data_IF_255598485953
#
_entry.id   IF_255598485953
#
_cell.length_a   1.000
_cell.length_b   1.000
_cell.length_c   1.000
_cell.angle_alpha   90.00
_cell.angle_beta   90.00
_cell.angle_gamma   90.00
#
_symmetry.space_group_name_H-M   'P 1'
#
loop_
_entity.id
_entity.type
_entity.pdbx_description
1 polymer ?
#
# COMPACT_ATOMS: atom_id res chain seq x y z
N UNK A 1 -15.87 -24.57 -0.21
CA UNK A 1 -15.10 -26.00 0.01
C UNK A 1 -13.74 -24.88 0.94
N UNK A 2 -13.43 -25.36 2.42
CA UNK A 2 -12.14 -24.89 2.81
C UNK A 2 -10.72 -25.24 2.32
N UNK A 3 -9.59 -24.63 2.53
CA UNK A 3 -8.65 -24.83 2.43
C UNK A 3 -7.93 -25.69 2.93
N UNK A 4 -7.50 -26.87 2.84
CA UNK A 4 -6.56 -27.60 3.79
C UNK A 4 -5.20 -27.22 4.33
N UNK A 5 -4.62 -25.83 3.42
CA UNK A 5 -3.56 -25.56 4.15
C UNK A 5 -3.60 -24.44 4.78
N UNK A 6 -4.31 -23.63 4.69
CA UNK A 6 -4.78 -21.92 5.24
C UNK A 6 -6.15 -22.15 5.99
N UNK A 7 -6.87 -22.90 5.66
CA UNK A 7 -8.17 -22.64 6.43
C UNK A 7 -9.65 -22.11 5.89
N UNK A 8 -8.88 -21.38 5.02
CA UNK A 8 -10.19 -20.30 4.47
C UNK A 8 -11.39 -20.50 3.74
N UNK A 9 -12.21 -20.25 3.67
CA UNK A 9 -13.18 -20.75 2.63
C UNK A 9 -13.00 -20.09 1.55
N UNK A 10 -13.40 -20.94 0.33
CA UNK A 10 -13.44 -20.60 -0.99
C UNK A 10 -14.27 -21.21 -1.84
N UNK A 11 -15.06 -20.73 -2.97
CA UNK A 11 -15.86 -21.42 -3.51
C UNK A 11 -15.74 -22.55 -4.15
N UNK A 12 -16.64 -23.53 -4.16
CA UNK A 12 -17.14 -25.27 -4.42
C UNK A 12 -16.34 -25.04 -5.80
N UNK A 13 -16.34 -24.42 -6.31
CA UNK A 13 -15.21 -25.10 -7.89
C UNK A 13 -14.22 -24.04 -8.06
N UNK A 14 -13.74 -23.95 -6.86
CA UNK A 14 -12.41 -22.91 -7.20
C UNK A 14 -11.12 -23.82 -6.89
N UNK A 15 -10.17 -23.76 -7.99
CA UNK A 15 -9.44 -24.70 -8.43
C UNK A 15 -8.08 -24.30 -7.19
N UNK A 16 -7.99 -23.32 -6.74
CA UNK A 16 -6.89 -22.70 -6.01
C UNK A 16 -7.77 -21.89 -5.42
N UNK A 17 -7.13 -21.89 -4.09
CA UNK A 17 -7.28 -20.81 -2.66
C UNK A 17 -6.74 -19.29 -2.93
N UNK A 18 -8.23 -18.73 -2.36
CA UNK A 18 -7.82 -17.21 -3.23
C UNK A 18 -6.84 -16.30 -1.58
N UNK A 19 -7.02 -17.38 -0.90
CA UNK A 19 -6.03 -16.81 0.69
C UNK A 19 -4.16 -17.01 0.03
N UNK A 20 -4.11 -18.27 -0.17
CA UNK A 20 -3.00 -18.89 -0.34
C UNK A 20 -2.30 -19.12 -1.23
N UNK A 21 -2.88 -19.34 -2.45
CA UNK A 21 -2.90 -19.85 -3.78
C UNK A 21 -2.40 -21.68 -4.05
N UNK A 22 -2.64 -22.24 -2.94
CA UNK A 22 -2.93 -23.92 -2.92
C UNK A 22 -4.09 -23.94 -3.66
N UNK A 23 -3.94 -25.80 -4.16
CA UNK A 23 -4.46 -26.14 -4.92
C UNK A 23 -5.77 -26.95 -4.24
N UNK A 24 -6.81 -26.47 -4.40
CA UNK A 24 -8.18 -27.31 -3.32
C UNK A 24 -8.63 -28.54 -3.59
N UNK A 25 -8.65 -29.15 -4.92
CA UNK A 25 -8.85 -30.55 -5.50
C UNK A 25 -7.21 -30.90 -6.42
N UNK A 26 -6.83 -31.53 -5.43
CA UNK A 26 -5.60 -32.58 -5.89
C UNK A 26 -6.55 -33.91 -4.78
N UNK A 27 -7.04 -34.32 -5.88
CA UNK A 27 -7.72 -35.92 -5.79
C UNK A 27 -7.77 -36.60 -7.08
N UNK A 28 -6.87 -37.60 -7.52
CA UNK A 28 -7.05 -38.25 -8.86
C UNK A 28 -6.85 -37.70 -10.19
N UNK A 29 -5.16 -37.77 -9.98
CA UNK A 29 -3.82 -38.17 -11.16
C UNK A 29 -2.68 -38.06 -10.80
N UNK A 30 -2.23 -38.99 -10.53
CA UNK A 30 -0.96 -39.81 -10.23
C UNK A 30 -0.71 -40.23 -12.10
N UNK A 31 -0.06 -39.57 -12.71
CA UNK A 31 0.53 -40.57 -13.87
C UNK A 31 1.94 -40.99 -13.65
N UNK A 32 1.86 -42.73 -13.35
CA UNK A 32 2.73 -43.71 -13.30
C UNK A 32 3.97 -43.15 -14.52
N UNK A 33 4.92 -42.28 -13.82
CA UNK A 33 6.08 -42.14 -15.00
C UNK A 33 6.73 -43.75 -15.12
N UNK A 34 6.59 -43.65 -16.40
CA UNK A 34 7.68 -45.04 -17.32
C UNK A 34 8.74 -44.80 -16.78
N UNK A 35 9.47 -45.84 -16.03
CA UNK A 35 11.11 -45.82 -16.19
C UNK A 35 11.77 -45.98 -17.40
N UNK A 36 11.89 -44.60 -18.26
CA UNK A 36 13.07 -45.31 -19.35
C UNK A 36 14.09 -45.60 -19.07
N UNK A 37 14.29 -46.75 -19.41
CA UNK A 37 15.82 -47.41 -20.13
C UNK A 37 17.04 -47.03 -20.47
N UNK A 38 17.78 -46.63 -19.88
CA UNK A 38 18.66 -45.89 -20.22
C UNK A 38 19.68 -46.51 -21.68
N UNK A 39 19.09 -45.80 -22.95
CA UNK A 39 19.70 -46.35 -23.69
C UNK A 39 20.85 -45.49 -24.29
N UNK A 40 21.73 -46.15 -24.96
CA UNK A 40 23.43 -45.28 -24.98
C UNK A 40 23.17 -44.36 -26.33
N UNK A 41 23.86 -43.22 -26.03
CA UNK A 41 23.91 -42.14 -27.16
C UNK A 41 24.63 -42.34 -28.28
N UNK A 42 24.55 -43.57 -29.11
CA UNK A 42 25.65 -44.73 -29.98
C UNK A 42 24.26 -44.81 -30.84
N UNK A 43 23.45 -45.43 -30.83
CA UNK A 43 22.44 -45.40 -31.62
C UNK A 43 21.90 -44.59 -32.36
N UNK A 44 21.47 -43.12 -31.90
CA UNK A 44 20.97 -42.32 -32.91
C UNK A 44 21.81 -42.01 -33.83
N UNK A 45 23.13 -41.90 -34.15
CA UNK A 45 23.79 -41.46 -35.09
C UNK A 45 23.59 -42.70 -36.59
N UNK A 46 23.16 -43.51 -36.00
CA UNK A 46 23.91 -44.98 -36.88
C UNK A 46 22.26 -45.20 -37.76
N UNK A 47 21.07 -44.59 -37.18
CA UNK A 47 20.01 -44.92 -37.91
C UNK A 47 19.71 -43.89 -38.78
N UNK A 48 20.57 -42.63 -38.93
CA UNK A 48 20.40 -41.79 -39.88
C UNK A 48 21.57 -41.58 -41.19
N UNK A 49 22.78 -42.54 -40.69
CA UNK A 49 23.47 -42.41 -41.93
C UNK A 49 22.82 -43.97 -42.83
N UNK A 50 22.06 -44.96 -42.13
CA UNK A 50 21.51 -45.61 -42.84
C UNK A 50 20.33 -45.21 -43.96
N UNK A 51 19.67 -44.13 -43.10
CA UNK A 51 18.77 -43.80 -44.72
C UNK A 51 19.13 -43.49 -45.67
N UNK A 52 20.10 -42.44 -45.51
CA UNK A 52 21.02 -42.02 -46.39
C UNK A 52 21.97 -42.65 -47.52
N UNK A 53 22.15 -43.43 -47.06
CA UNK A 53 22.92 -44.76 -47.94
C UNK A 53 21.63 -45.51 -48.97
N UNK A 54 20.63 -45.79 -48.72
CA UNK A 54 19.39 -46.17 -49.25
C UNK A 54 19.04 -45.42 -50.68
N UNK A 55 19.08 -44.00 -50.46
CA UNK A 55 18.73 -43.04 -51.41
C UNK A 55 19.82 -43.24 -52.79
N UNK A 56 21.32 -43.89 -52.49
CA UNK A 56 22.53 -43.50 -53.35
C UNK A 56 22.44 -44.16 -54.57
N UNK A 57 21.29 -44.64 -54.57
CA UNK A 57 21.26 -46.20 -56.12
C UNK A 57 20.09 -46.11 -56.77
N UNK A 58 20.17 -44.85 -57.99
CA UNK A 58 19.25 -44.22 -58.89
C UNK A 58 19.47 -43.10 -58.86
N UNK A 59 20.31 -42.89 -60.06
CA UNK A 59 20.97 -41.99 -60.78
C UNK A 59 19.17 -40.76 -61.34
N UNK A 60 18.37 -40.71 -60.36
CA UNK A 60 17.67 -39.20 -60.49
C UNK A 60 17.23 -38.84 -59.28
N UNK A 61 17.54 -39.59 -58.40
CA UNK A 61 17.38 -39.10 -56.80
C UNK A 61 18.34 -37.71 -56.66
N UNK A 62 19.45 -38.20 -56.83
CA UNK A 62 20.10 -36.70 -56.60
C UNK A 62 20.12 -35.63 -56.85
N UNK A 63 19.67 -35.56 -58.30
CA UNK A 63 19.20 -34.14 -58.66
C UNK A 63 17.73 -33.48 -58.27
N UNK A 64 16.99 -34.83 -57.52
CA UNK A 64 15.85 -33.94 -57.06
C UNK A 64 16.23 -33.49 -55.63
N UNK A 65 16.85 -34.33 -55.11
CA UNK A 65 17.01 -33.75 -53.40
C UNK A 65 18.34 -32.58 -53.79
N UNK A 66 19.21 -32.86 -54.39
CA UNK A 66 20.38 -31.77 -54.50
C UNK A 66 19.33 -30.12 -54.54
N UNK A 67 18.17 -30.18 -55.77
CA UNK A 67 17.59 -28.92 -56.06
C UNK A 67 16.55 -28.54 -55.96
N UNK A 68 15.93 -29.75 -55.42
CA UNK A 68 14.11 -29.48 -55.01
C UNK A 68 14.14 -29.84 -53.43
N UNK A 69 14.45 -30.56 -53.19
CA UNK A 69 13.81 -31.39 -51.75
C UNK A 69 14.88 -30.67 -50.59
N UNK A 70 16.20 -30.28 -51.31
CA UNK A 70 17.08 -29.46 -49.85
C UNK A 70 16.79 -28.19 -49.55
N UNK A 71 16.49 -27.46 -50.82
CA UNK A 71 15.63 -26.00 -51.34
C UNK A 71 15.04 -26.21 -50.21
N UNK A 72 13.57 -26.77 -50.13
CA UNK A 72 12.48 -26.74 -49.51
C UNK A 72 12.73 -27.21 -47.87
N UNK A 73 13.65 -28.18 -47.52
CA UNK A 73 14.06 -28.28 -46.33
C UNK A 73 14.63 -27.09 -45.72
N UNK A 74 15.27 -26.61 -46.32
CA UNK A 74 15.91 -25.07 -45.96
C UNK A 74 15.62 -24.39 -45.38
N UNK A 75 14.57 -24.05 -46.64
CA UNK A 75 13.07 -22.97 -46.31
C UNK A 75 12.31 -23.53 -44.86
N UNK A 76 12.04 -25.02 -45.36
CA UNK A 76 10.88 -25.04 -43.56
C UNK A 76 11.70 -25.21 -42.48
N UNK A 77 13.04 -25.28 -42.37
CA UNK A 77 14.19 -25.06 -41.08
C UNK A 77 14.09 -23.48 -40.88
N UNK A 78 14.57 -22.82 -42.21
CA UNK A 78 14.76 -21.39 -41.86
C UNK A 78 12.78 -20.69 -41.40
N UNK A 79 11.73 -20.91 -41.98
CA UNK A 79 10.91 -20.69 -41.05
C UNK A 79 10.17 -21.29 -40.14
N UNK A 80 10.75 -22.34 -39.58
CA UNK A 80 10.98 -23.07 -38.01
C UNK A 80 11.65 -22.03 -37.31
N UNK A 81 12.73 -21.93 -37.44
CA UNK A 81 13.77 -20.88 -36.95
C UNK A 81 13.04 -19.63 -36.98
N UNK A 82 12.36 -18.92 -37.85
CA UNK A 82 12.35 -17.95 -37.79
C UNK A 82 10.62 -17.53 -36.25
N UNK A 83 9.90 -18.57 -36.27
CA UNK A 83 8.93 -18.63 -35.47
C UNK A 83 9.75 -19.09 -34.42
N UNK A 84 10.54 -19.61 -33.70
CA UNK A 84 11.11 -20.15 -32.85
C UNK A 84 12.14 -18.57 -32.11
N UNK A 85 12.55 -17.72 -32.69
CA UNK A 85 13.33 -16.70 -32.93
C UNK A 85 13.10 -15.76 -31.67
N UNK A 86 13.60 -15.07 -30.67
CA UNK A 86 13.16 -14.30 -29.74
C UNK A 86 13.03 -13.04 -30.09
N UNK A 87 11.83 -11.92 -29.78
CA UNK A 87 12.24 -11.20 -29.78
C UNK A 87 12.39 -10.44 -28.19
N UNK A 88 12.75 -8.73 -28.20
CA UNK A 88 12.36 -8.04 -27.14
C UNK A 88 11.33 -7.49 -27.18
N UNK A 89 10.62 -7.21 -26.01
CA UNK A 89 9.30 -6.93 -25.92
C UNK A 89 9.85 -5.61 -24.51
N UNK A 90 9.10 -4.43 -24.91
CA UNK A 90 9.39 -3.72 -24.05
C UNK A 90 7.98 -3.14 -23.57
N UNK A 91 7.86 -2.99 -22.74
CA UNK A 91 6.30 -2.93 -21.80
C UNK A 91 6.74 -1.23 -21.00
N UNK A 92 5.46 -0.69 -21.09
CA UNK A 92 5.46 0.72 -20.46
C UNK A 92 5.59 0.05 -19.09
N UNK A 93 6.37 0.59 -18.06
CA UNK A 93 6.40 1.26 -16.72
C UNK A 93 6.62 2.62 -16.05
N UNK A 94 5.89 2.86 -15.58
CA UNK A 94 5.92 3.98 -14.91
C UNK A 94 6.12 3.45 -13.11
N UNK A 95 6.73 4.49 -12.11
CA UNK A 95 6.87 4.08 -10.77
C UNK A 95 7.84 5.32 -10.53
N UNK A 96 7.24 5.92 -9.40
CA UNK A 96 8.29 7.25 -8.79
C UNK A 96 9.27 6.97 -8.03
N UNK A 97 10.34 7.61 -8.10
CA UNK A 97 11.13 6.69 -7.29
C UNK A 97 11.88 5.79 -7.54
N UNK A 98 11.57 4.37 -8.52
CA UNK A 98 12.01 3.17 -8.78
C UNK A 98 13.15 3.87 -10.19
N UNK A 99 14.57 3.08 -9.75
CA UNK A 99 15.32 2.76 -10.97
C UNK A 99 16.30 1.52 -10.55
N UNK A 100 16.05 1.00 -11.33
CA UNK A 100 17.20 -0.40 -11.62
C UNK A 100 18.44 -0.06 -11.81
N UNK A 101 18.70 1.11 -12.23
CA UNK A 101 20.56 1.24 -12.27
C UNK A 101 20.84 1.83 -11.38
N UNK A 102 20.02 2.55 -10.78
CA UNK A 102 20.21 3.10 -9.24
C UNK A 102 20.71 1.60 -7.53
N UNK A 103 20.30 0.53 -8.45
CA UNK A 103 20.21 -0.79 -7.34
C UNK A 103 18.90 -1.15 -7.35
N UNK A 104 17.75 -0.44 -7.80
CA UNK A 104 16.24 -1.15 -7.27
C UNK A 104 16.17 -2.66 -7.73
N UNK A 105 15.39 -3.24 -7.59
CA UNK A 105 15.15 -4.73 -8.03
C UNK A 105 14.14 -4.85 -9.28
N UNK A 106 14.00 -5.29 -10.33
CA UNK A 106 13.66 -5.42 -11.33
C UNK A 106 11.68 -5.91 -10.88
N UNK A 107 11.20 -5.23 -11.92
CA UNK A 107 9.39 -5.83 -11.45
C UNK A 107 9.34 -6.91 -12.35
N UNK A 108 8.39 -7.81 -12.01
CA UNK A 108 7.98 -9.25 -11.99
C UNK A 108 6.99 -9.35 -12.48
N UNK A 109 6.97 -9.86 -13.79
CA UNK A 109 5.66 -9.65 -14.58
C UNK A 109 5.49 -11.27 -15.17
N UNK A 110 4.07 -11.72 -14.90
CA UNK A 110 3.40 -12.77 -15.26
C UNK A 110 3.73 -13.35 -16.88
N UNK A 111 3.73 -14.09 -17.37
CA UNK A 111 3.86 -14.17 -18.87
C UNK A 111 3.08 -14.57 -19.53
N UNK A 112 2.33 -15.06 -20.20
CA UNK A 112 1.30 -16.40 -20.20
C UNK A 112 1.22 -16.19 -21.69
N UNK A 113 0.84 -16.88 -22.86
CA UNK A 113 0.65 -16.72 -24.43
C UNK A 113 0.81 -18.22 -24.87
N UNK A 114 0.52 -18.02 -26.33
CA UNK A 114 0.63 -19.34 -27.64
C UNK A 114 1.83 -19.15 -28.32
N UNK A 115 3.18 -19.33 -28.14
CA UNK A 115 3.71 -19.24 -29.47
C UNK A 115 3.75 -18.91 -30.85
N UNK A 116 3.77 -18.87 -32.24
CA UNK A 116 3.23 -19.87 -33.17
C UNK A 116 4.27 -21.20 -33.52
N UNK A 117 5.61 -21.54 -32.99
CA UNK A 117 5.75 -22.76 -32.46
C UNK A 117 6.31 -22.78 -31.16
N UNK A 118 6.06 -24.06 -31.01
CA UNK A 118 6.60 -24.50 -29.35
C UNK A 118 5.58 -24.67 -28.37
N UNK A 119 6.00 -25.11 -27.49
CA UNK A 119 5.03 -25.22 -26.25
C UNK A 119 4.54 -23.26 -25.72
N UNK A 120 3.09 -23.49 -25.40
CA UNK A 120 2.63 -22.22 -24.74
C UNK A 120 3.31 -22.33 -23.51
N UNK A 121 3.70 -20.78 -23.43
CA UNK A 121 4.69 -19.98 -22.23
C UNK A 121 3.85 -20.02 -21.04
N UNK A 122 4.17 -19.66 -19.71
CA UNK A 122 3.52 -19.62 -18.68
C UNK A 122 4.51 -19.10 -17.66
N UNK A 123 5.20 -18.03 -17.15
CA UNK A 123 6.37 -17.78 -16.25
C UNK A 123 5.96 -16.45 -15.92
N UNK A 124 6.96 -16.65 -14.87
CA UNK A 124 7.34 -14.99 -14.26
C UNK A 124 8.72 -14.33 -15.54
N UNK A 125 8.70 -13.43 -16.14
CA UNK A 125 9.96 -12.98 -16.30
C UNK A 125 10.19 -11.22 -15.82
N UNK A 126 11.69 -10.69 -15.65
CA UNK A 126 11.56 -9.53 -14.90
C UNK A 126 11.80 -8.46 -15.97
N UNK A 127 11.51 -7.07 -15.74
CA UNK A 127 11.73 -5.80 -16.57
C UNK A 127 12.44 -4.66 -15.67
N UNK A 128 13.44 -4.49 -16.06
CA UNK A 128 14.16 -2.93 -15.57
C UNK A 128 12.71 -1.71 -15.58
N UNK A 129 13.62 -0.26 -14.88
CA UNK A 129 12.24 0.66 -14.87
C UNK A 129 12.26 1.22 -16.38
N UNK A 130 13.18 0.88 -17.25
CA UNK A 130 13.24 1.57 -18.53
C UNK A 130 11.44 0.38 -19.19
N UNK A 131 11.36 -0.81 -18.83
CA UNK A 131 9.99 -2.00 -19.38
C UNK A 131 11.04 -2.59 -20.25
N UNK A 132 12.12 -2.79 -20.17
CA UNK A 132 12.79 -3.97 -20.88
C UNK A 132 13.24 -4.99 -20.19
N UNK A 133 13.83 -6.20 -20.61
CA UNK A 133 13.98 -7.54 -20.04
C UNK A 133 13.60 -8.96 -20.48
N UNK A 134 12.05 -8.74 -21.21
CA UNK A 134 11.19 -9.79 -21.81
C UNK A 134 11.83 -9.97 -23.37
N UNK A 135 12.11 -11.31 -23.17
CA UNK A 135 12.32 -12.02 -24.45
C UNK A 135 11.28 -13.33 -25.02
N UNK A 136 10.44 -12.88 -26.15
CA UNK A 136 9.34 -14.04 -26.79
C UNK A 136 9.57 -14.46 -27.79
N UNK A 137 9.35 -15.65 -28.00
CA UNK A 137 9.13 -16.15 -29.64
C UNK A 137 7.98 -15.21 -30.26
N UNK A 138 7.66 -15.36 -31.73
CA UNK A 138 6.23 -14.96 -32.16
C UNK A 138 5.17 -15.32 -31.64
N UNK A 139 4.54 -14.61 -31.63
CA UNK A 139 3.04 -14.97 -30.63
C UNK A 139 2.52 -14.23 -30.63
N UNK A 140 1.07 -14.69 -29.56
CA UNK A 140 0.11 -13.53 -28.66
C UNK A 140 0.17 -13.98 -27.37
N UNK A 141 0.11 -13.13 -26.67
CA UNK A 141 0.85 -12.85 -24.85
C UNK A 141 0.01 -12.25 -24.39
N UNK A 142 -0.46 -12.23 -23.31
CA UNK A 142 -0.46 -11.43 -21.87
C UNK A 142 0.29 -11.17 -20.90
N UNK A 143 0.68 -10.27 -20.20
CA UNK A 143 1.72 -9.86 -19.37
C UNK A 143 0.71 -9.16 -18.49
N UNK A 144 1.04 -9.34 -16.88
CA UNK A 144 0.53 -8.75 -16.07
C UNK A 144 1.62 -8.58 -14.93
N UNK A 145 1.19 -7.78 -14.04
CA UNK A 145 1.99 -7.45 -13.30
C UNK A 145 2.11 -8.07 -11.22
N UNK A 146 3.18 -9.02 -11.16
CA UNK A 146 2.48 -9.66 -9.96
C UNK A 146 3.26 -9.77 -9.13
N UNK A 147 4.82 -9.02 -8.95
CA UNK A 147 5.68 -8.88 -7.71
C UNK A 147 5.99 -7.41 -7.91
N UNK A 148 5.84 -7.01 -6.68
CA UNK A 148 6.10 -5.57 -6.58
C UNK A 148 8.06 -5.54 -6.99
N UNK A 149 8.40 -4.23 -7.45
CA UNK A 149 9.89 -4.32 -7.05
C UNK A 149 10.47 -3.88 -5.56
N UNK A 150 11.40 -3.62 -5.56
CA UNK A 150 12.26 -2.78 -4.30
C UNK A 150 12.85 -1.58 -4.77
N UNK A 151 12.66 -0.51 -4.30
CA UNK A 151 13.69 0.54 -4.73
C UNK A 151 14.59 0.59 -3.98
N UNK A 152 15.67 1.12 -4.26
CA UNK A 152 17.19 1.69 -3.82
C UNK A 152 16.68 1.64 -2.32
N UNK A 153 15.64 2.49 -2.03
CA UNK A 153 15.44 3.26 -0.37
C UNK A 153 14.64 2.59 -0.16
N UNK A 154 13.91 1.82 -0.23
CA UNK A 154 13.05 0.44 0.32
C UNK A 154 11.57 0.45 -0.25
N UNK A 155 11.81 1.45 -0.71
CA UNK A 155 10.13 1.80 -1.37
C UNK A 155 9.35 0.67 -2.22
N UNK A 156 8.34 0.08 -1.44
CA UNK A 156 7.86 -1.00 -1.83
C UNK A 156 6.14 -0.30 -2.97
N UNK A 157 6.00 -1.19 -4.12
CA UNK A 157 4.80 -0.29 -4.88
C UNK A 157 3.52 -1.58 -4.95
N UNK A 158 2.16 -0.57 -4.92
CA UNK A 158 1.07 -1.99 -5.15
C UNK A 158 0.92 -1.99 -6.57
N UNK A 159 0.72 -2.89 -7.09
CA UNK A 159 0.68 -3.34 -8.60
C UNK A 159 -1.00 -3.37 -8.80
N UNK A 160 -0.79 -2.65 -10.65
CA UNK A 160 -1.72 -1.92 -11.29
C UNK A 160 -2.35 -3.30 -11.76
N UNK A 161 -3.56 -3.99 -12.29
CA UNK A 161 -4.52 -5.10 -12.19
C UNK A 161 -3.95 -5.18 -13.78
N UNK A 162 -3.56 -4.15 -14.67
CA UNK A 162 -3.07 -3.78 -15.64
C UNK A 162 -2.89 -5.23 -16.26
N UNK A 163 -3.71 -5.69 -17.60
CA UNK A 163 -2.88 -6.71 -18.89
C UNK A 163 -2.70 -6.29 -19.79
N UNK A 164 -1.66 -6.52 -20.24
CA UNK A 164 -1.07 -5.83 -21.33
C UNK A 164 -1.03 -7.00 -22.67
N UNK A 165 -1.72 -7.00 -23.80
CA UNK A 165 -1.66 -7.94 -24.74
C UNK A 165 -0.83 -7.36 -25.89
N UNK A 166 0.40 -8.33 -25.76
CA UNK A 166 1.06 -8.23 -26.82
C UNK A 166 1.45 -9.09 -27.88
N UNK A 167 1.16 -8.51 -29.30
CA UNK A 167 1.24 -9.37 -30.43
C UNK A 167 2.96 -9.37 -31.00
N UNK A 168 3.47 -10.52 -31.24
CA UNK A 168 4.51 -10.24 -32.09
C UNK A 168 4.33 -11.22 -33.22
N UNK A 169 4.07 -10.47 -34.44
CA UNK A 169 3.69 -10.85 -36.03
C UNK A 169 4.55 -11.76 -36.86
N UNK A 170 4.34 -13.00 -37.28
CA UNK A 170 5.05 -13.21 -38.38
C UNK A 170 6.28 -13.03 -38.47
N UNK A 171 6.01 -11.47 -39.89
CA UNK A 171 6.88 -10.53 -40.08
C UNK A 171 7.87 -9.71 -39.19
N UNK A 172 7.95 -9.69 -38.07
CA UNK A 172 8.89 -8.82 -37.18
C UNK A 172 10.57 -9.56 -37.66
N UNK A 173 11.22 -8.28 -37.36
CA UNK A 173 12.43 -9.16 -38.09
C UNK A 173 13.38 -9.34 -36.91
N UNK A 174 14.11 -10.16 -37.53
CA UNK A 174 15.30 -10.75 -36.15
C UNK A 174 15.87 -9.94 -35.35
N UNK A 175 15.62 -10.29 -34.12
CA UNK A 175 16.31 -9.00 -33.13
C UNK A 175 15.55 -7.97 -32.76
N UNK A 176 14.26 -7.49 -33.02
CA UNK A 176 12.98 -6.15 -33.29
C UNK A 176 13.18 -6.23 -31.90
N UNK A 177 12.96 -4.81 -31.29
CA UNK A 177 12.25 -4.18 -30.08
C UNK A 177 10.54 -4.16 -30.05
N UNK A 178 9.56 -4.69 -29.75
CA UNK A 178 8.35 -5.11 -30.26
C UNK A 178 7.81 -4.24 -28.94
N UNK A 179 7.44 -3.01 -29.01
CA UNK A 179 6.82 -2.24 -27.83
C UNK A 179 5.21 -2.33 -27.74
N UNK A 180 4.82 -2.51 -26.42
CA UNK A 180 3.74 -3.02 -26.31
C UNK A 180 2.92 -1.84 -26.03
N UNK A 181 1.49 -1.57 -26.63
CA UNK A 181 0.79 -0.34 -26.23
C UNK A 181 0.97 0.54 -25.34
N UNK A 182 0.86 1.80 -25.68
CA UNK A 182 0.91 2.83 -23.87
C UNK A 182 -0.18 3.05 -23.49
N UNK A 183 -1.47 2.50 -23.54
CA UNK A 183 -2.73 1.71 -23.20
C UNK A 183 -2.84 0.93 -22.55
N UNK A 184 -1.65 -0.16 -22.45
CA UNK A 184 -1.24 -1.07 -21.30
C UNK A 184 -0.36 -0.86 -20.40
N UNK A 185 -0.22 0.66 -20.33
CA UNK A 185 1.02 0.79 -19.13
C UNK A 185 0.87 0.61 -17.36
N UNK A 186 2.01 -0.04 -17.49
CA UNK A 186 1.89 -0.83 -15.52
C UNK A 186 2.16 0.59 -15.01
N UNK A 187 0.95 1.26 -14.08
CA UNK A 187 1.36 2.41 -12.95
C UNK A 187 1.79 1.74 -11.83
N UNK A 188 2.73 1.85 -11.27
CA UNK A 188 3.50 1.73 -10.05
C UNK A 188 2.98 2.41 -8.83
N UNK A 189 2.34 2.41 -8.07
CA UNK A 189 2.27 3.47 -6.94
C UNK A 189 2.88 3.26 -5.82
N UNK A 190 3.72 4.25 -5.02
CA UNK A 190 4.77 3.84 -3.88
C UNK A 190 3.28 3.83 -2.73
N UNK A 191 3.72 2.59 -1.88
CA UNK A 191 2.85 1.97 -1.09
C UNK A 191 3.65 3.22 0.06
N UNK A 192 2.36 3.88 0.75
CA UNK A 192 3.19 4.54 2.14
C UNK A 192 4.37 3.53 3.52
N UNK A 193 3.93 4.14 3.94
CA UNK A 193 5.58 3.11 4.98
C UNK A 193 4.59 2.47 5.90
N UNK A 194 3.63 2.94 6.44
CA UNK A 194 2.62 2.54 7.75
C UNK A 194 1.83 1.54 6.77
N UNK A 195 1.50 1.49 5.72
CA UNK A 195 0.31 0.28 5.13
C UNK A 195 1.62 -0.93 4.70
N UNK A 196 2.58 -0.85 4.48
CA UNK A 196 3.58 -1.74 4.11
C UNK A 196 3.25 -3.46 5.69
N UNK A 197 3.01 -4.39 4.78
CA UNK A 197 2.83 -5.68 5.65
C UNK A 197 3.71 -6.65 4.99
N UNK A 198 3.93 -7.47 6.61
CA UNK A 198 5.20 -8.08 6.38
C UNK A 198 4.90 -9.59 5.42
N UNK A 199 3.76 -9.43 4.35
CA UNK A 199 3.25 -10.34 3.15
C UNK A 199 3.69 -9.62 2.75
N UNK A 200 3.58 -8.43 2.25
CA UNK A 200 4.02 -7.29 1.23
C UNK A 200 5.35 -7.57 0.83
N UNK A 201 6.21 -7.26 2.16
CA UNK A 201 8.11 -7.48 2.02
C UNK A 201 8.33 -8.44 1.88
N UNK A 202 7.77 -9.93 2.12
CA UNK A 202 7.35 -11.54 2.21
C UNK A 202 7.28 -11.44 0.72
N UNK A 203 6.36 -11.28 -0.03
CA UNK A 203 6.38 -11.12 -1.40
C UNK A 203 7.04 -10.39 -2.36
N UNK A 204 7.70 -9.05 -2.24
CA UNK A 204 8.45 -8.89 -2.56
C UNK A 204 10.20 -9.53 -2.67
N UNK A 205 10.35 -9.63 -1.59
CA UNK A 205 11.58 -10.59 -1.72
C UNK A 205 11.52 -11.71 -2.35
N UNK A 206 10.36 -12.73 -2.42
CA UNK A 206 10.61 -13.42 -3.09
C UNK A 206 10.76 -13.72 -4.54
N UNK A 207 9.94 -12.09 -5.27
CA UNK A 207 10.25 -11.91 -6.42
C UNK A 207 11.75 -11.76 -7.46
N UNK A 208 12.42 -10.34 -6.19
CA UNK A 208 13.82 -10.39 -6.56
C UNK A 208 14.88 -11.49 -5.67
N UNK A 209 14.32 -12.45 -4.91
CA UNK A 209 15.48 -13.26 -5.03
C UNK A 209 15.27 -14.43 -6.35
N UNK A 210 14.35 -14.82 -6.93
CA UNK A 210 13.50 -15.89 -7.96
C UNK A 210 14.03 -15.01 -9.09
N UNK A 211 14.59 -13.87 -9.47
CA UNK A 211 15.23 -13.27 -10.48
C UNK A 211 16.62 -13.46 -10.54
N UNK A 212 16.56 -14.55 -10.96
CA UNK A 212 18.17 -15.56 -11.11
C UNK A 212 18.83 -14.72 -12.74
N UNK A 213 18.49 -13.82 -13.91
CA UNK A 213 18.12 -13.15 -14.90
C UNK A 213 19.10 -11.96 -14.48
N UNK A 214 18.94 -11.54 -13.31
CA UNK A 214 19.68 -10.10 -13.07
C UNK A 214 20.99 -10.08 -13.57
N UNK A 215 21.80 -10.52 -12.50
CA UNK A 215 23.30 -10.34 -12.68
C UNK A 215 23.68 -11.17 -14.26
N UNK A 216 23.22 -11.70 -14.99
CA UNK A 216 23.59 -11.70 -16.48
C UNK A 216 23.17 -10.66 -17.62
N UNK A 217 22.18 -10.11 -16.76
CA UNK A 217 21.94 -9.10 -17.81
C UNK A 217 22.07 -7.92 -17.26
N UNK A 218 23.10 -7.69 -16.14
CA UNK A 218 23.79 -6.91 -16.03
C UNK A 218 23.20 -5.75 -14.59
N UNK A 219 22.54 -6.32 -13.98
CA UNK A 219 21.94 -5.59 -12.97
C UNK A 219 22.60 -6.23 -11.72
N UNK A 220 22.54 -5.32 -10.57
CA UNK A 220 23.87 -5.85 -9.31
C UNK A 220 22.47 -5.07 -8.36
N UNK A 221 22.12 -5.89 -7.64
CA UNK A 221 21.57 -5.30 -6.48
C UNK A 221 21.73 -6.26 -5.23
N UNK A 222 21.29 -5.94 -4.00
CA UNK A 222 21.38 -6.98 -3.08
C UNK A 222 19.86 -6.76 -2.16
N UNK A 223 19.22 -8.08 -2.74
CA UNK A 223 18.00 -8.56 -1.94
C UNK A 223 17.93 -7.96 -0.45
N UNK A 224 18.89 -8.45 0.39
CA UNK A 224 19.07 -8.45 1.54
C UNK A 224 18.82 -6.88 2.15
N UNK A 225 20.32 -6.58 1.68
CA UNK A 225 20.15 -4.85 1.56
C UNK A 225 18.91 -4.38 1.20
N UNK A 226 18.17 -4.29 0.26
CA UNK A 226 16.71 -3.89 0.10
C UNK A 226 15.99 -4.13 1.05
N UNK A 227 15.59 -5.37 1.12
CA UNK A 227 14.34 -5.85 2.59
C UNK A 227 14.85 -4.96 3.79
N UNK A 228 16.29 -5.11 4.56
CA UNK A 228 16.61 -4.15 5.31
C UNK A 228 16.30 -2.67 5.09
N UNK A 229 16.42 -2.19 4.21
CA UNK A 229 16.14 -0.89 3.84
C UNK A 229 14.49 -0.65 3.95
N UNK A 230 13.86 -1.70 2.80
CA UNK A 230 12.40 -1.21 3.02
C UNK A 230 11.30 -1.60 4.62
N UNK A 231 12.21 -2.63 5.03
CA UNK A 231 11.62 -3.01 6.92
C UNK A 231 12.00 -1.59 7.55
N UNK A 232 13.82 -0.82 7.58
CA UNK A 232 14.12 -0.15 8.76
C UNK A 232 12.71 1.01 8.02
N UNK A 233 12.49 1.94 6.86
CA UNK A 233 11.31 2.67 6.40
C UNK A 233 10.45 2.78 7.05
N UNK A 234 9.74 1.50 7.09
CA UNK A 234 7.92 0.99 7.50
C UNK A 234 8.55 0.88 9.54
N UNK A 235 9.42 0.66 10.14
CA UNK A 235 9.84 0.68 11.64
C UNK A 235 10.17 2.25 11.63
N UNK A 236 11.07 2.95 11.11
CA UNK A 236 11.30 4.50 11.27
C UNK A 236 9.77 5.43 11.09
N UNK A 237 8.94 4.86 10.51
CA UNK A 237 7.32 5.28 9.96
C UNK A 237 6.75 5.30 11.16
N UNK A 238 6.73 3.85 11.95
CA UNK A 238 5.69 3.44 12.83
C UNK A 238 6.21 4.41 14.13
N UNK A 239 7.57 4.69 14.57
CA UNK A 239 7.99 5.05 15.45
C UNK A 239 7.99 6.62 15.66
N UNK A 240 8.02 7.38 14.31
CA UNK A 240 7.58 8.60 14.20
C UNK A 240 6.32 9.02 14.20
N UNK A 241 5.28 7.79 13.61
CA UNK A 241 3.78 8.34 13.85
C UNK A 241 3.84 8.32 15.16
N UNK A 242 4.18 7.29 15.82
CA UNK A 242 4.33 6.81 17.78
C UNK A 242 4.19 8.34 18.34
N UNK A 243 5.10 8.68 17.83
CA UNK A 243 5.91 10.24 18.85
C UNK A 243 5.01 11.39 18.37
N UNK A 244 4.42 11.39 17.29
CA UNK A 244 3.30 12.26 17.27
C UNK A 244 2.40 11.98 17.90
N UNK A 245 1.79 10.61 17.91
CA UNK A 245 0.59 10.39 18.71
C UNK A 245 0.52 11.01 20.45
N UNK A 246 2.32 10.72 20.57
CA UNK A 246 2.25 10.69 21.99
C UNK A 246 2.26 12.50 21.90
N UNK A 247 3.01 13.15 21.51
CA UNK A 247 3.23 14.53 21.73
C UNK A 247 1.63 15.02 21.04
N UNK A 248 1.02 14.62 20.93
CA UNK A 248 -0.67 15.03 20.48
C UNK A 248 -1.45 14.81 21.74
N UNK A 249 -1.35 13.63 22.33
CA UNK A 249 -1.88 13.45 23.74
C UNK A 249 -1.26 13.96 24.48
N UNK A 250 -0.43 14.51 24.74
CA UNK A 250 0.58 15.54 25.84
C UNK A 250 0.14 16.92 25.59
N UNK A 251 0.16 17.42 24.71
CA UNK A 251 0.18 18.57 24.49
C UNK A 251 -1.73 18.69 24.76
N UNK A 252 -2.95 18.29 24.25
CA UNK A 252 -4.08 17.94 24.67
C UNK A 252 -4.19 17.70 26.26
N UNK A 253 -3.81 16.78 26.85
CA UNK A 253 -3.40 16.78 28.79
C UNK A 253 -2.90 18.38 28.89
N UNK A 254 -2.30 19.07 28.46
CA UNK A 254 -2.15 20.31 28.96
C UNK A 254 -2.58 21.41 28.81
N UNK A 255 -3.34 21.20 27.91
CA UNK A 255 -4.55 22.04 27.37
C UNK A 255 -5.43 22.26 28.29
N UNK A 256 -6.13 21.21 28.58
CA UNK A 256 -7.14 20.74 29.62
C UNK A 256 -6.43 20.59 31.32
N UNK A 257 -5.17 20.79 31.67
CA UNK A 257 -4.47 20.89 32.31
C UNK A 257 -4.71 22.51 32.68
N UNK A 258 -4.52 23.40 31.88
CA UNK A 258 -4.84 24.76 31.91
C UNK A 258 -6.04 25.43 31.69
N UNK A 259 -6.87 24.65 31.15
CA UNK A 259 -8.19 25.24 31.04
C UNK A 259 -8.97 24.62 32.70
N UNK A 260 -8.59 23.91 32.80
CA UNK A 260 -9.10 23.61 34.81
C UNK A 260 -8.70 24.20 35.62
N UNK A 261 -7.15 24.71 35.73
CA UNK A 261 -6.73 25.96 36.50
C UNK A 261 -7.22 27.37 35.93
N UNK A 262 -7.40 27.61 34.88
CA UNK A 262 -8.52 29.11 34.27
C UNK A 262 -9.83 28.83 35.03
N UNK A 263 -10.36 27.74 35.11
CA UNK A 263 -11.96 27.51 35.67
C UNK A 263 -12.00 27.59 37.07
N UNK A 264 -10.60 26.92 37.42
CA UNK A 264 -10.52 27.05 39.29
C UNK A 264 -10.23 28.28 39.67
N UNK A 265 -9.52 29.11 38.61
CA UNK A 265 -9.03 30.76 39.40
C UNK A 265 -10.77 31.41 38.98
N UNK A 266 -11.29 31.18 38.16
CA UNK A 266 -12.43 32.45 38.34
C UNK A 266 -13.35 31.59 38.94
N UNK A 267 -13.40 30.50 39.73
CA UNK A 267 -14.14 29.79 40.14
C UNK A 267 -13.57 30.84 41.84
N UNK A 268 -12.87 30.76 42.44
CA UNK A 268 -12.13 31.55 43.30
C UNK A 268 -12.31 32.69 43.45
N UNK A 269 -12.29 33.68 42.44
CA UNK A 269 -12.35 34.97 41.92
C UNK A 269 -13.89 35.36 42.16
N UNK A 270 -14.73 34.23 42.07
CA UNK A 270 -16.48 34.29 42.02
C UNK A 270 -16.79 34.12 43.80
N UNK A 271 -15.96 33.06 44.17
CA UNK A 271 -16.21 32.59 45.67
C UNK A 271 -16.08 34.35 46.61
N UNK A 272 -14.39 34.81 45.97
CA UNK A 272 -14.38 35.96 46.99
C UNK A 272 -15.31 37.18 46.84
N UNK A 273 -15.71 37.48 45.02
CA UNK A 273 -16.31 38.14 45.11
C UNK A 273 -17.70 38.21 45.58
N UNK A 274 -18.69 36.92 45.83
CA UNK A 274 -19.64 36.89 46.76
C UNK A 274 -19.30 37.14 47.72
N UNK A 275 -18.15 36.28 48.54
CA UNK A 275 -18.16 36.40 50.18
C UNK A 275 -17.63 38.43 49.98
N UNK A 276 -17.08 39.00 49.17
CA UNK A 276 -17.04 40.54 49.82
C UNK A 276 -18.30 40.76 49.78
N UNK A 277 -19.44 40.94 48.62
CA UNK A 277 -20.83 41.56 48.83
C UNK A 277 -21.51 40.73 49.72
N UNK A 278 -21.82 40.00 50.20
CA UNK A 278 -22.39 39.16 51.11
C UNK A 278 -22.36 39.88 52.70
N UNK A 279 -20.72 40.12 52.88
CA UNK A 279 -20.61 40.97 53.75
C UNK A 279 -20.43 42.41 53.73
N UNK A 280 -20.39 42.80 52.77
CA UNK A 280 -20.58 44.24 52.30
C UNK A 280 -22.32 44.64 52.66
N UNK A 281 -23.04 43.43 52.37
CA UNK A 281 -24.48 44.18 52.59
C UNK A 281 -24.83 43.29 53.56
N UNK A 282 -24.24 42.69 55.04
CA UNK A 282 -24.31 42.71 55.88
C UNK A 282 -25.22 41.16 56.36
N UNK A 283 -25.57 40.72 55.27
CA UNK A 283 -25.74 39.20 55.47
C UNK A 283 -25.25 38.26 56.27
N UNK A 284 -25.10 37.43 57.52
CA UNK A 284 -24.94 36.88 58.47
C UNK A 284 -23.92 35.87 58.08
N UNK A 285 -22.79 35.56 57.88
CA UNK A 285 -22.35 34.22 57.55
C UNK A 285 -22.33 33.33 57.93
N UNK A 286 -23.61 32.91 58.83
CA UNK A 286 -23.68 31.51 59.48
C UNK A 286 -25.50 31.73 58.94
N UNK A 287 -25.47 32.64 58.25
CA UNK A 287 -27.09 32.40 57.50
C UNK A 287 -27.10 31.48 56.40
N UNK A 288 -27.77 29.98 57.04
CA UNK A 288 -27.98 28.62 56.18
C UNK A 288 -28.60 29.07 54.63
N UNK A 289 -28.62 28.23 53.79
CA UNK A 289 -28.99 28.22 52.89
C UNK A 289 -29.39 29.57 51.72
N UNK A 290 -28.73 30.12 51.72
CA UNK A 290 -28.38 31.19 51.33
C UNK A 290 -27.41 31.17 50.03
N UNK A 291 -28.31 31.39 48.62
CA UNK A 291 -27.85 31.40 47.52
C UNK A 291 -27.53 32.82 46.59
N UNK A 292 -27.07 32.88 45.46
CA UNK A 292 -27.07 33.95 44.60
C UNK A 292 -26.91 33.79 43.39
N UNK A 293 -27.41 34.60 42.67
CA UNK A 293 -27.36 35.12 41.25
C UNK A 293 -26.68 36.42 41.02
N UNK A 294 -25.87 36.07 40.16
CA UNK A 294 -25.31 37.23 39.13
C UNK A 294 -25.59 37.80 37.90
N UNK A 295 -26.48 38.40 37.92
CA UNK A 295 -27.13 39.40 37.22
C UNK A 295 -26.35 39.87 35.69
N UNK A 296 -25.21 40.30 35.47
CA UNK A 296 -24.31 40.44 34.64
C UNK A 296 -23.70 41.98 35.01
N UNK A 297 -23.21 42.23 33.91
CA UNK A 297 -22.28 43.72 34.91
C UNK A 297 -22.89 44.30 33.82
N UNK A 298 -22.53 45.94 34.01
CA UNK A 298 -23.32 47.30 33.97
C UNK A 298 -22.04 48.47 33.70
N UNK A 299 -21.95 49.04 32.88
CA UNK A 299 -21.44 50.54 33.30
C UNK A 299 -21.73 51.40 33.55
N UNK A 300 -21.81 51.90 34.84
CA UNK A 300 -21.96 53.40 35.19
C UNK A 300 -21.08 54.27 34.91
N UNK A 301 -21.69 55.29 33.76
CA UNK A 301 -21.31 56.11 33.25
C UNK A 301 -20.90 57.40 34.78
N UNK A 302 -21.78 57.55 35.45
CA UNK A 302 -21.58 58.38 36.67
C UNK A 302 -20.04 58.21 37.62
N UNK A 303 -19.58 57.26 37.70
CA UNK A 303 -18.41 57.13 38.40
C UNK A 303 -17.50 56.54 37.40
N UNK A 304 -17.92 56.02 36.20
CA UNK A 304 -16.82 55.74 35.13
C UNK A 304 -16.43 54.80 35.46
N UNK A 305 -17.12 53.72 36.17
CA UNK A 305 -16.85 51.99 36.24
C UNK A 305 -17.73 51.35 35.95
N UNK A 306 -17.37 49.67 35.68
CA UNK A 306 -17.78 48.76 35.57
C UNK A 306 -18.80 47.97 36.59
N UNK A 307 -19.76 47.88 37.03
CA UNK A 307 -20.45 47.39 38.08
C UNK A 307 -21.37 45.99 38.10
N UNK A 308 -21.22 45.03 38.74
CA UNK A 308 -21.82 43.69 38.53
C UNK A 308 -22.95 43.22 39.59
N UNK A 309 -24.38 43.87 38.90
CA UNK A 309 -24.91 43.25 39.94
C UNK A 309 -25.12 41.74 40.65
N UNK A 310 -25.68 41.86 41.68
CA UNK A 310 -25.76 40.22 42.61
C UNK A 310 -27.06 40.16 43.26
N UNK A 311 -27.56 39.19 43.73
CA UNK A 311 -28.64 39.26 44.22
C UNK A 311 -28.41 37.79 45.01
N UNK A 312 -28.66 38.06 46.40
CA UNK A 312 -28.68 36.71 47.53
C UNK A 312 -30.18 36.56 47.44
N UNK A 313 -30.38 35.28 48.04
CA UNK A 313 -31.59 34.63 47.97
C UNK A 313 -31.93 33.60 49.31
N UNK A 314 -32.51 33.74 50.13
CA UNK A 314 -32.93 32.60 51.32
C UNK A 314 -33.32 31.23 50.95
N UNK A 315 -33.48 30.10 51.56
CA UNK A 315 -33.57 28.59 51.39
C UNK A 315 -35.33 28.68 50.19
N UNK A 316 -36.30 29.92 50.50
CA UNK A 316 -37.34 29.50 50.15
C UNK A 316 -37.03 30.30 48.47
N UNK A 317 -36.44 30.99 48.07
CA UNK A 317 -35.96 31.23 46.87
C UNK A 317 -36.18 33.16 46.84
N UNK A 318 -36.58 33.60 48.01
CA UNK A 318 -36.63 34.92 48.05
C UNK A 318 -35.84 36.21 47.97
N UNK A 319 -35.61 36.93 47.15
CA UNK A 319 -34.28 37.93 47.62
C UNK A 319 -34.31 38.18 48.29
N UNK A 320 -33.25 38.47 49.03
CA UNK A 320 -33.10 38.66 50.90
C UNK A 320 -32.23 40.17 50.42
N UNK A 321 -31.16 40.26 49.85
CA UNK A 321 -30.60 41.25 49.48
C UNK A 321 -29.79 41.71 47.71
N UNK A 322 -29.98 42.49 47.17
CA UNK A 322 -29.40 42.84 46.11
C UNK A 322 -28.70 44.25 45.86
N UNK A 323 -27.39 44.21 45.27
CA UNK A 323 -26.75 45.31 44.99
C UNK A 323 -25.83 45.43 43.69
N UNK A 324 -25.21 46.51 43.18
CA UNK A 324 -24.10 46.31 41.86
C UNK A 324 -22.73 46.78 42.83
N UNK A 325 -22.24 45.52 42.83
CA UNK A 325 -21.04 45.58 43.39
C UNK A 325 -19.99 46.18 42.13
N UNK A 326 -18.51 46.54 43.19
CA UNK A 326 -17.13 46.78 42.03
C UNK A 326 -16.59 45.48 41.67
N UNK A 327 -15.82 45.42 41.14
CA UNK A 327 -14.92 44.18 40.61
C UNK A 327 -14.62 43.68 41.57
N UNK A 328 -14.42 44.23 42.80
CA UNK A 328 -13.40 43.56 43.96
C UNK A 328 -14.98 42.73 45.05
N UNK A 329 -16.08 43.12 44.20
CA UNK A 329 -17.54 42.52 45.32
C UNK A 329 -17.81 43.13 46.20
N UNK A 330 -17.29 44.97 46.27
CA UNK A 330 -17.80 45.48 47.55
C UNK A 330 -18.77 46.70 46.79
N UNK A 331 -20.19 46.47 47.70
CA UNK A 331 -21.10 47.11 47.24
C UNK A 331 -21.05 48.78 46.57
N UNK A 332 -21.05 48.54 45.84
CA UNK A 332 -21.04 50.87 44.82
C UNK A 332 -22.13 51.09 45.54
N UNK A 333 -23.48 50.62 45.05
CA UNK A 333 -24.73 50.56 45.63
C UNK A 333 -25.38 49.64 46.10
N UNK A 334 -26.60 49.71 47.39
CA UNK A 334 -27.03 48.23 47.38
C UNK A 334 -28.64 49.30 46.98
N UNK A 335 -29.02 48.20 46.17
CA UNK A 335 -30.56 48.30 45.65
C UNK A 335 -31.63 48.06 46.95
N UNK A 336 -31.14 46.80 47.19
CA UNK A 336 -32.02 46.79 48.64
C UNK A 336 -30.89 46.24 49.28
N UNK A 337 -30.88 46.41 50.56
CA UNK A 337 -30.18 45.93 52.04
C UNK A 337 -30.53 44.70 52.43
N UNK A 338 -30.02 44.27 53.32
CA UNK A 338 -30.04 42.81 53.79
C UNK A 338 -31.16 43.01 54.47
N UNK A 339 -32.64 42.10 53.96
CA UNK A 339 -33.84 41.92 54.80
C UNK A 339 -34.11 40.50 55.01
N UNK A 340 -33.91 39.71 55.94
CA UNK A 340 -34.37 38.34 56.39
C UNK A 340 -35.23 37.75 55.60
N UNK A 341 -36.60 38.07 55.05
CA UNK A 341 -37.90 38.01 54.94
C UNK A 341 -38.41 38.15 53.42
N UNK A 342 -37.08 39.14 52.96
CA UNK A 342 -37.27 39.61 51.32
C UNK A 342 -38.51 40.33 51.54
N UNK A 343 -38.59 41.41 52.48
CA UNK A 343 -39.90 42.57 52.97
C UNK A 343 -38.82 43.67 52.59
N UNK A 344 -39.05 44.10 51.24
CA UNK A 344 -38.86 45.52 50.73
C UNK A 344 -39.66 46.32 50.69
#
# INVERSE_FOLDING_TARGET
MKCKKCGKENLEEARFCAACGSALNAEGASPEVPKAGSTSRRGRKVAIAALAAALAVGGGGAGYYLGVYRPEQDRIAQEQALKTEKCGVRVAVSATGWDTSAGGSRLALHVQGEPLAGKRIDRVMYVDSAGKGIELPRGSYEISAVGSPIAADGTIYSLPETIAKVKISEKAKKGATIVASSKYKFELTPIEALDVTDDMLAAARKYAEEDEGAKKDGYSYDVEALVAAATKRRDDAVSAKRAADEAAAKAEAEEERKAAETAAQEHAAEDAFVATARKGLGIPDDLEGVTYKLLGSSYWEGAAMEVYAIQFYNSEGKVIAEADCTKDGMPATSIHGYSPDGSY
#
